data_IF_176495532695
#
_entry.id   IF_176495532695
#
_cell.length_a   1.000
_cell.length_b   1.000
_cell.length_c   1.000
_cell.angle_alpha   90.00
_cell.angle_beta   90.00
_cell.angle_gamma   90.00
#
_symmetry.space_group_name_H-M   'P 1'
#
loop_
_entity.id
_entity.type
_entity.pdbx_description
1 polymer ?
#
# COMPACT_ATOMS: atom_id res chain seq x y z
N UNK A 1 -0.96 19.59 -12.29
CA UNK A 1 -0.73 20.94 -10.63
C UNK A 1 0.36 20.46 -10.43
N UNK A 2 1.17 21.85 -10.35
CA UNK A 2 2.46 21.83 -10.44
C UNK A 2 2.74 21.42 -8.68
N UNK A 3 3.89 20.62 -8.33
CA UNK A 3 4.14 20.41 -7.14
C UNK A 3 4.67 21.80 -6.36
N UNK A 4 4.93 22.15 -5.18
CA UNK A 4 5.62 22.88 -4.37
C UNK A 4 7.06 22.37 -4.66
N UNK A 5 7.88 23.66 -5.00
CA UNK A 5 9.40 23.82 -4.94
C UNK A 5 10.05 23.73 -4.36
N UNK A 6 9.46 23.35 -2.71
CA UNK A 6 10.29 23.26 -2.03
C UNK A 6 9.90 21.90 -1.13
N UNK A 7 8.72 20.97 -1.53
CA UNK A 7 8.62 19.71 -0.97
C UNK A 7 9.51 18.88 -1.48
N UNK A 8 10.53 18.29 -0.73
CA UNK A 8 11.86 17.35 -1.02
C UNK A 8 11.05 15.97 -0.40
N UNK A 9 10.88 15.06 -0.86
CA UNK A 9 10.59 13.84 -0.59
C UNK A 9 11.81 13.43 0.14
N UNK A 10 11.73 11.87 0.95
CA UNK A 10 12.08 11.90 2.08
C UNK A 10 13.23 10.75 1.65
N UNK A 11 13.16 10.19 0.27
CA UNK A 11 14.17 9.46 -0.55
C UNK A 11 14.43 10.16 -1.69
N UNK A 12 14.00 11.29 -2.03
CA UNK A 12 14.55 11.99 -3.53
C UNK A 12 16.10 12.15 -3.40
N UNK A 13 16.59 11.99 -4.56
CA UNK A 13 17.72 11.89 -4.66
C UNK A 13 17.57 12.98 -5.63
N UNK A 14 19.34 13.95 -5.53
CA UNK A 14 19.61 15.17 -5.81
C UNK A 14 19.02 15.32 -7.77
N UNK A 15 19.43 14.22 -8.07
CA UNK A 15 19.07 13.42 -9.32
C UNK A 15 17.83 13.49 -10.19
N UNK A 16 16.59 13.23 -9.01
CA UNK A 16 15.16 13.10 -9.29
C UNK A 16 14.45 14.61 -9.18
N UNK A 17 14.15 14.69 -10.18
CA UNK A 17 13.02 16.33 -10.70
C UNK A 17 11.57 15.10 -10.57
N UNK A 18 10.82 15.17 -9.53
CA UNK A 18 9.35 15.08 -9.62
C UNK A 18 8.87 16.01 -10.99
N UNK A 19 8.73 14.95 -12.09
CA UNK A 19 7.64 15.26 -13.06
C UNK A 19 6.36 15.35 -12.80
N UNK A 20 5.97 16.27 -14.00
CA UNK A 20 4.03 16.66 -13.71
C UNK A 20 3.85 15.18 -13.06
N UNK A 21 2.56 15.43 -12.21
CA UNK A 21 1.76 14.39 -12.21
C UNK A 21 0.98 14.52 -12.79
N UNK A 22 0.40 13.69 -13.71
CA UNK A 22 -0.90 13.26 -14.54
C UNK A 22 -1.81 12.40 -14.35
N UNK A 23 -2.66 12.75 -13.67
CA UNK A 23 -3.73 12.00 -13.59
C UNK A 23 -5.26 11.69 -14.84
N UNK A 24 -5.15 10.57 -15.25
CA UNK A 24 -6.27 10.79 -15.94
C UNK A 24 -7.30 10.56 -15.88
N UNK A 25 -8.48 11.19 -15.94
CA UNK A 25 -9.79 10.87 -15.95
C UNK A 25 -10.44 9.55 -16.21
N UNK A 26 -11.09 9.17 -14.80
CA UNK A 26 -11.60 7.45 -14.66
C UNK A 26 -12.33 7.38 -16.35
N UNK A 27 -13.54 8.63 -16.87
CA UNK A 27 -14.43 8.61 -17.93
C UNK A 27 -13.20 8.12 -19.09
N UNK A 28 -11.94 7.85 -19.31
CA UNK A 28 -11.17 7.67 -20.30
C UNK A 28 -10.65 5.99 -20.19
N UNK A 29 -11.43 6.07 -19.02
CA UNK A 29 -10.87 4.43 -19.02
C UNK A 29 -11.98 3.07 -18.64
N UNK A 30 -13.01 3.94 -18.52
CA UNK A 30 -14.38 3.11 -18.39
C UNK A 30 -15.65 4.27 -18.90
N UNK A 31 -16.49 3.41 -19.57
CA UNK A 31 -17.45 3.78 -19.48
C UNK A 31 -19.00 3.21 -19.01
N UNK A 32 -18.43 2.91 -17.53
CA UNK A 32 -19.68 2.80 -17.10
C UNK A 32 -20.26 4.11 -15.95
N UNK A 33 -21.60 3.89 -15.80
CA UNK A 33 -21.58 5.53 -15.25
C UNK A 33 -21.19 5.80 -13.70
N UNK A 34 -21.62 4.53 -13.06
CA UNK A 34 -20.97 4.54 -11.62
C UNK A 34 -20.01 4.98 -11.57
N UNK A 35 -18.95 4.39 -12.11
CA UNK A 35 -17.33 4.66 -11.81
C UNK A 35 -16.38 6.29 -12.34
N UNK A 36 -18.16 7.23 -12.50
CA UNK A 36 -17.44 8.53 -12.69
C UNK A 36 -17.29 8.93 -11.09
N UNK A 37 -18.36 7.91 -9.98
CA UNK A 37 -18.24 8.24 -8.50
C UNK A 37 -16.28 8.16 -8.19
N UNK A 38 -16.05 7.43 -9.02
CA UNK A 38 -14.43 7.35 -8.25
C UNK A 38 -13.52 8.14 -8.83
N UNK A 39 -14.03 8.90 -9.94
CA UNK A 39 -13.01 9.68 -10.62
C UNK A 39 -11.81 10.44 -9.39
N UNK A 40 -10.91 10.38 -9.19
CA UNK A 40 -10.32 11.52 -8.44
C UNK A 40 -10.50 12.65 -9.36
N UNK A 41 -9.89 12.85 -9.98
CA UNK A 41 -9.63 14.04 -11.24
C UNK A 41 -11.67 15.01 -10.78
N UNK A 42 -12.73 14.09 -10.97
CA UNK A 42 -14.05 14.66 -10.63
C UNK A 42 -14.14 15.37 -9.39
N UNK A 43 -13.69 14.21 -8.26
CA UNK A 43 -13.76 14.43 -6.91
C UNK A 43 -12.98 15.56 -6.65
N UNK A 44 -11.29 15.75 -7.63
CA UNK A 44 -10.14 16.94 -6.71
C UNK A 44 -11.06 18.38 -7.29
N UNK A 45 -11.42 18.12 -8.91
CA UNK A 45 -12.17 19.25 -9.47
C UNK A 45 -13.67 20.03 -8.52
N UNK A 46 -14.87 18.90 -7.70
CA UNK A 46 -15.60 19.17 -6.91
C UNK A 46 -15.22 19.88 -5.79
N UNK A 47 -13.78 19.58 -5.07
CA UNK A 47 -13.31 19.86 -3.88
C UNK A 47 -12.86 20.99 -3.77
N UNK A 48 -12.29 21.70 -5.19
CA UNK A 48 -11.59 22.89 -5.68
C UNK A 48 -12.59 23.94 -5.62
N UNK A 49 -13.74 23.77 -5.91
CA UNK A 49 -15.15 24.40 -6.02
C UNK A 49 -16.04 25.00 -4.94
N UNK A 50 -15.70 23.55 -4.36
CA UNK A 50 -16.74 24.15 -2.92
C UNK A 50 -16.13 24.62 -1.93
N UNK A 51 -14.45 24.62 -2.05
CA UNK A 51 -13.31 24.74 -0.79
C UNK A 51 -13.22 26.67 -1.30
N UNK A 52 -13.04 27.02 -2.66
CA UNK A 52 -12.35 28.03 -3.01
C UNK A 52 -12.63 29.56 -2.45
N UNK A 53 -14.17 29.86 -1.94
CA UNK A 53 -14.15 30.97 -0.87
C UNK A 53 -13.53 30.54 0.65
N UNK A 54 -13.14 29.22 0.65
CA UNK A 54 -12.79 29.24 2.25
C UNK A 54 -11.59 29.11 2.30
N UNK A 55 -10.80 29.20 1.16
CA UNK A 55 -9.39 28.79 1.37
C UNK A 55 -8.32 30.24 1.23
N UNK A 56 -7.55 29.90 2.46
CA UNK A 56 -6.67 31.39 3.04
C UNK A 56 -5.33 30.71 2.59
N UNK A 57 -4.86 29.59 2.19
CA UNK A 57 -3.92 28.94 2.05
C UNK A 57 -3.82 28.19 0.68
N UNK A 58 -2.51 28.02 -0.11
CA UNK A 58 -2.31 27.15 -1.46
C UNK A 58 -2.01 25.74 -1.16
N UNK A 59 -2.06 25.16 -0.04
CA UNK A 59 -2.12 23.69 0.27
C UNK A 59 -3.35 23.19 -0.48
N UNK A 60 -3.73 22.22 -0.99
CA UNK A 60 -4.73 20.99 -1.59
C UNK A 60 -5.67 21.49 -1.00
N UNK A 61 -5.45 20.37 0.15
CA UNK A 61 -6.51 20.05 1.21
C UNK A 61 -6.41 21.15 2.38
N UNK A 62 -7.44 21.41 3.20
CA UNK A 62 -7.50 22.25 4.22
C UNK A 62 -8.81 21.87 5.37
N UNK A 63 -8.45 22.19 6.36
CA UNK A 63 -9.79 21.49 7.51
C UNK A 63 -10.86 21.86 6.97
N UNK A 64 -11.99 21.10 7.65
CA UNK A 64 -12.99 21.88 7.21
C UNK A 64 -14.01 22.72 7.93
N UNK A 65 -13.16 23.13 8.92
CA UNK A 65 -13.85 24.06 9.92
C UNK A 65 -12.94 25.77 9.80
N UNK A 66 -13.57 26.73 9.91
CA UNK A 66 -12.60 27.71 10.62
C UNK A 66 -11.48 27.32 11.41
N UNK A 67 -10.36 27.83 11.65
CA UNK A 67 -9.58 28.97 10.19
C UNK A 67 -9.44 28.71 9.13
N UNK A 68 -9.77 27.08 8.63
CA UNK A 68 -9.92 26.44 7.31
C UNK A 68 -8.25 26.50 6.96
N UNK A 69 -7.28 26.38 8.04
CA UNK A 69 -5.98 26.20 7.46
C UNK A 69 -5.69 24.69 6.93
N UNK A 70 -3.97 24.45 6.44
CA UNK A 70 -3.86 23.75 5.35
C UNK A 70 -3.80 22.17 6.63
N UNK A 71 -4.47 21.01 5.98
CA UNK A 71 -4.37 19.73 7.12
C UNK A 71 -2.98 19.64 7.24
N UNK A 72 -2.32 19.48 8.44
CA UNK A 72 -1.13 18.54 8.68
C UNK A 72 -1.36 17.31 8.06
N UNK A 73 -0.01 17.11 7.19
CA UNK A 73 0.28 15.22 7.48
C UNK A 73 -0.42 14.36 8.44
N UNK A 74 -0.82 14.59 9.81
CA UNK A 74 -1.22 13.30 10.46
C UNK A 74 -3.46 13.38 10.18
N UNK A 75 -3.53 14.51 9.78
CA UNK A 75 -4.85 14.97 9.45
C UNK A 75 -5.13 14.14 8.47
N UNK A 76 -4.19 14.23 7.66
CA UNK A 76 -4.23 13.28 5.99
C UNK A 76 -3.88 12.07 6.35
N UNK A 77 -3.42 11.62 7.21
CA UNK A 77 -3.32 9.91 7.33
C UNK A 77 -4.23 9.67 8.27
N UNK A 78 -5.00 10.45 9.33
CA UNK A 78 -6.45 10.06 10.00
C UNK A 78 -7.33 10.21 9.01
N UNK A 79 -8.05 11.32 7.92
CA UNK A 79 -8.79 10.68 7.22
C UNK A 79 -8.74 9.79 6.02
N UNK A 80 -7.49 9.22 5.81
CA UNK A 80 -7.48 8.10 4.79
C UNK A 80 -7.80 6.91 5.55
N UNK A 81 -6.60 7.05 6.75
CA UNK A 81 -7.07 5.77 7.77
C UNK A 81 -8.94 5.44 8.10
N UNK A 82 -9.18 6.33 8.52
CA UNK A 82 -11.01 5.99 8.71
C UNK A 82 -11.39 6.08 7.28
N UNK A 83 -11.15 6.55 6.47
CA UNK A 83 -12.07 6.04 5.10
C UNK A 83 -11.86 4.79 4.58
N UNK A 84 -10.66 3.84 4.46
CA UNK A 84 -10.69 2.87 4.44
C UNK A 84 -10.38 1.58 5.26
N UNK A 85 -11.01 1.87 6.72
CA UNK A 85 -11.29 1.19 7.91
C UNK A 85 -12.80 0.35 7.75
N UNK A 86 -13.85 1.12 7.35
CA UNK A 86 -14.70 -0.08 6.73
C UNK A 86 -14.45 -1.05 5.93
N UNK A 87 -13.66 -0.96 5.32
CA UNK A 87 -13.08 -1.90 3.71
C UNK A 87 -12.43 -2.60 3.94
N UNK A 88 -11.56 -2.97 5.34
CA UNK A 88 -10.74 -3.46 5.37
C UNK A 88 -10.98 -4.35 6.19
N UNK A 89 -10.25 -5.71 5.81
CA UNK A 89 -10.27 -7.25 6.20
C UNK A 89 -9.37 -7.66 7.32
N UNK A 90 -9.54 -8.33 8.59
CA UNK A 90 -9.00 -8.70 9.76
C UNK A 90 -8.48 -7.95 11.16
N UNK A 91 -7.60 -8.08 11.58
CA UNK A 91 -7.51 -7.78 12.97
C UNK A 91 -6.71 -6.43 13.34
N UNK A 92 -5.88 -6.50 12.08
CA UNK A 92 -4.92 -5.81 11.93
C UNK A 92 -5.39 -4.12 11.72
N UNK A 93 -5.08 -3.44 12.61
CA UNK A 93 -5.34 -1.71 11.85
C UNK A 93 -5.28 -0.88 11.13
N UNK A 94 -5.61 -0.60 9.98
CA UNK A 94 -5.23 -0.25 8.51
C UNK A 94 -4.13 1.06 9.09
N UNK A 95 -3.06 0.96 8.32
CA UNK A 95 -2.11 2.49 8.35
C UNK A 95 -2.13 2.97 7.09
N UNK A 96 -2.09 4.95 7.00
CA UNK A 96 -1.82 5.19 5.94
C UNK A 96 -1.10 4.49 5.10
N UNK A 97 -0.14 4.25 5.09
CA UNK A 97 0.82 3.48 4.34
C UNK A 97 0.54 1.90 3.75
N UNK A 98 0.16 1.41 4.40
CA UNK A 98 -0.30 0.07 3.61
C UNK A 98 -1.19 0.19 2.39
N UNK A 99 -1.85 1.40 1.99
CA UNK A 99 -2.38 1.73 0.77
C UNK A 99 -1.37 1.77 -0.26
N UNK A 100 -0.16 2.28 -0.23
CA UNK A 100 0.99 2.19 -1.28
C UNK A 100 1.46 1.20 -1.56
N UNK A 101 1.65 0.27 -0.62
CA UNK A 101 1.36 -1.03 -0.98
C UNK A 101 0.80 -1.66 -1.55
N UNK A 102 -0.87 -1.95 -0.99
CA UNK A 102 -1.72 -2.69 -1.80
C UNK A 102 -1.88 -2.06 -3.52
N UNK A 103 -1.47 -0.74 -3.71
CA UNK A 103 -1.43 -0.09 -4.88
C UNK A 103 -0.19 -0.52 -5.84
N UNK A 104 0.73 -0.77 -5.46
CA UNK A 104 2.03 -1.34 -6.00
C UNK A 104 1.70 -2.78 -6.00
N UNK A 105 1.61 -3.57 -5.22
CA UNK A 105 1.52 -5.11 -5.57
C UNK A 105 0.03 -5.23 -6.26
N UNK A 106 -1.31 -4.81 -6.31
CA UNK A 106 -2.22 -4.31 -7.26
C UNK A 106 -1.81 -4.16 -8.67
N UNK A 107 -0.83 -3.76 -8.62
CA UNK A 107 -0.42 -3.06 -10.24
C UNK A 107 0.23 -4.05 -10.66
N UNK A 108 1.42 -4.59 -9.72
CA UNK A 108 2.22 -5.95 -10.22
C UNK A 108 1.28 -7.00 -10.35
N UNK A 109 -0.03 -7.42 -9.72
CA UNK A 109 -0.84 -8.45 -10.25
C UNK A 109 -1.33 -8.46 -11.50
N UNK A 110 -1.43 -6.97 -11.80
CA UNK A 110 -2.21 -6.29 -13.45
C UNK A 110 -1.06 -6.64 -14.08
N UNK A 111 0.27 -7.06 -14.03
CA UNK A 111 1.19 -7.15 -14.79
C UNK A 111 1.76 -6.05 -15.83
N UNK A 112 1.78 -4.97 -14.71
CA UNK A 112 2.59 -3.24 -14.93
C UNK A 112 4.16 -3.77 -14.67
N UNK A 113 5.18 -3.22 -15.57
CA UNK A 113 6.16 -3.43 -15.40
C UNK A 113 7.18 -3.02 -13.67
N UNK A 114 7.80 -3.97 -13.29
CA UNK A 114 8.07 -3.38 -12.02
C UNK A 114 8.98 -2.32 -12.02
N UNK A 115 9.73 -2.00 -12.88
CA UNK A 115 10.58 -0.71 -13.76
C UNK A 115 9.75 0.91 -13.66
N UNK A 116 7.82 0.35 -14.14
CA UNK A 116 7.47 1.73 -13.83
C UNK A 116 6.18 1.69 -12.51
N UNK A 117 6.24 0.55 -11.77
CA UNK A 117 5.77 0.63 -10.96
C UNK A 117 6.54 1.45 -10.24
N UNK A 118 8.06 0.84 -10.02
CA UNK A 118 9.13 1.81 -9.23
C UNK A 118 9.14 3.53 -9.48
N UNK A 119 9.14 3.49 -10.73
CA UNK A 119 9.31 4.80 -11.71
C UNK A 119 7.95 5.73 -11.03
N UNK A 120 6.24 4.95 -10.82
CA UNK A 120 5.69 5.59 -10.42
C UNK A 120 5.27 5.96 -9.25
N UNK A 121 6.06 4.87 -8.33
CA UNK A 121 6.31 5.00 -6.51
C UNK A 121 7.16 6.19 -6.05
N UNK A 122 7.94 6.29 -7.11
CA UNK A 122 9.55 7.03 -6.81
C UNK A 122 10.30 6.01 -5.72
N UNK A 123 10.37 4.81 -6.33
CA UNK A 123 10.89 4.18 -5.75
C UNK A 123 12.22 3.97 -6.23
N UNK A 124 13.81 3.77 -5.38
CA UNK A 124 15.03 3.54 -5.75
C UNK A 124 15.64 2.04 -6.33
N UNK A 125 14.66 0.87 -5.38
CA UNK A 125 15.44 -0.19 -5.53
C UNK A 125 14.50 -1.31 -6.02
N UNK A 126 13.75 -2.00 -6.37
CA UNK A 126 13.05 -3.40 -6.24
C UNK A 126 13.12 -4.09 -4.60
N UNK A 127 14.14 -3.85 -4.22
CA UNK A 127 14.39 -4.55 -3.40
C UNK A 127 13.41 -4.23 -1.65
N UNK A 128 13.19 -2.80 -1.75
CA UNK A 128 12.32 -2.18 -0.79
C UNK A 128 10.54 -2.08 -1.13
N UNK A 129 10.45 -2.40 -2.38
CA UNK A 129 9.00 -2.87 -2.73
C UNK A 129 8.87 -4.19 -2.38
N UNK A 130 9.54 -4.88 -3.16
CA UNK A 130 9.54 -7.01 -2.66
C UNK A 130 9.33 -7.01 -0.87
N UNK A 131 10.60 -6.53 -0.09
CA UNK A 131 10.63 -6.91 1.07
C UNK A 131 9.27 -6.20 1.57
N UNK A 132 9.06 -4.98 1.59
CA UNK A 132 7.70 -4.34 2.20
C UNK A 132 5.92 -4.32 1.94
N UNK A 133 6.34 -5.21 0.96
CA UNK A 133 4.76 -4.88 0.01
C UNK A 133 4.11 -6.26 -0.94
N UNK A 134 5.10 -7.22 -0.73
CA UNK A 134 4.80 -8.46 -1.66
C UNK A 134 4.78 -9.65 -0.39
N UNK A 135 5.01 -8.90 1.11
CA UNK A 135 5.32 -10.17 2.04
C UNK A 135 4.30 -11.27 2.01
N UNK A 136 3.02 -10.98 2.05
CA UNK A 136 1.75 -12.06 2.01
C UNK A 136 2.07 -12.99 0.91
N UNK A 137 2.27 -12.55 -0.39
CA UNK A 137 2.49 -13.57 -1.07
C UNK A 137 3.88 -13.91 -1.15
N UNK A 138 4.63 -13.72 -1.00
CA UNK A 138 5.97 -14.75 -0.53
C UNK A 138 5.47 -15.65 0.70
N UNK A 139 4.69 -15.01 1.82
CA UNK A 139 4.11 -16.08 2.75
C UNK A 139 3.32 -17.12 2.23
N UNK A 140 2.86 -17.09 1.07
CA UNK A 140 2.54 -18.25 0.97
C UNK A 140 2.55 -18.77 0.00
N UNK A 141 3.59 -18.48 -1.04
CA UNK A 141 4.82 -19.46 -1.40
C UNK A 141 5.17 -20.11 -0.60
N UNK A 142 5.72 -19.64 0.23
CA UNK A 142 6.83 -20.30 1.19
C UNK A 142 5.97 -21.08 2.03
N UNK A 143 4.92 -21.00 2.06
CA UNK A 143 3.96 -21.38 2.96
C UNK A 143 3.47 -23.13 2.10
N UNK A 144 3.05 -22.76 0.71
CA UNK A 144 3.02 -23.85 -0.65
C UNK A 144 3.87 -24.49 -0.39
N UNK A 145 5.23 -24.20 -0.58
CA UNK A 145 6.49 -24.90 -0.89
C UNK A 145 6.76 -25.98 0.40
N UNK A 146 6.32 -25.00 1.45
CA UNK A 146 6.36 -25.90 2.99
C UNK A 146 5.68 -27.10 2.89
N UNK A 147 4.72 -26.67 2.73
CA UNK A 147 3.47 -28.01 2.42
C UNK A 147 3.85 -29.82 1.46
N UNK A 148 4.15 -28.73 -0.19
CA UNK A 148 4.56 -29.86 -0.95
C UNK A 148 6.07 -30.68 0.19
N UNK A 149 7.19 -29.56 0.21
CA UNK A 149 8.04 -30.59 1.10
C UNK A 149 7.80 -31.50 1.90
N UNK A 150 7.01 -31.54 3.01
CA UNK A 150 6.20 -31.88 4.06
C UNK A 150 5.55 -33.31 3.50
N UNK A 151 4.88 -33.53 2.34
CA UNK A 151 4.59 -34.63 1.67
C UNK A 151 3.58 -34.56 2.33
N UNK A 152 2.62 -35.95 1.94
CA UNK A 152 1.49 -36.48 2.41
C UNK A 152 1.90 -36.68 3.90
N UNK A 153 1.33 -37.27 4.86
CA UNK A 153 1.83 -37.33 6.23
C UNK A 153 1.51 -39.21 5.96
N UNK A 154 2.37 -39.68 5.58
CA UNK A 154 2.83 -41.21 5.03
C UNK A 154 2.57 -41.84 6.67
N UNK A 155 1.38 -42.53 7.01
CA UNK A 155 1.62 -43.09 8.30
C UNK A 155 2.55 -43.91 8.39
N UNK A 156 4.17 -44.06 9.00
CA UNK A 156 4.94 -44.47 9.34
C UNK A 156 4.71 -44.68 11.00
N UNK A 157 4.47 -46.12 10.60
CA UNK A 157 4.04 -47.03 12.00
C UNK A 157 5.17 -47.32 12.31
N UNK A 158 6.05 -47.02 12.82
CA UNK A 158 7.18 -47.73 13.56
C UNK A 158 6.68 -48.87 14.73
N UNK A 159 6.77 -50.08 14.07
CA UNK A 159 6.54 -51.23 15.14
C UNK A 159 7.24 -51.23 16.34
N UNK A 160 6.82 -50.74 16.96
CA UNK A 160 7.34 -51.28 18.17
C UNK A 160 7.82 -52.50 18.96
N UNK A 161 9.25 -52.48 19.68
CA UNK A 161 9.88 -53.44 20.34
C UNK A 161 10.73 -52.62 21.08
N UNK A 162 10.73 -52.99 22.51
CA UNK A 162 11.29 -52.73 23.39
C UNK A 162 12.98 -53.34 23.65
N UNK A 163 13.84 -53.23 24.92
CA UNK A 163 13.65 -52.90 26.43
C UNK A 163 14.61 -51.66 26.74
N UNK A 164 14.31 -51.54 27.83
CA UNK A 164 15.31 -49.77 28.60
C UNK A 164 16.55 -50.57 29.08
N UNK A 165 17.75 -49.64 29.08
CA UNK A 165 18.87 -49.82 29.77
C UNK A 165 19.65 -47.98 30.04
N UNK A 166 19.66 -47.77 31.54
CA UNK A 166 20.37 -47.13 31.96
C UNK A 166 20.87 -45.70 31.97
N UNK A 167 20.16 -45.06 32.99
CA UNK A 167 21.07 -44.17 33.62
C UNK A 167 22.09 -43.40 33.25
N UNK A 168 22.10 -42.19 33.69
CA UNK A 168 22.71 -40.84 33.49
C UNK A 168 23.84 -40.43 32.80
N UNK A 169 24.26 -39.28 32.23
CA UNK A 169 24.83 -37.66 32.93
C UNK A 169 24.86 -36.87 32.08
N UNK A 170 24.44 -35.31 33.00
CA UNK A 170 24.43 -33.78 32.54
C UNK A 170 25.78 -33.91 31.90
N UNK A 171 26.10 -32.76 31.10
CA UNK A 171 26.13 -31.15 31.55
C UNK A 171 24.97 -30.40 30.49
#
# INVERSE_FOLDING_TARGET
>A
MVPDPAFIAKNQALTFLPGDIFIPEIKTLSSVAEDKRWCPVRALKWYLSRTEKLRQTTSLFILPRPPYTSASKDTLSRWLVETIRPFTTGAARPRAHDIRGISASTALFAGIPIEDILKAAAWKTPTTFVACYLTDTLHAEAAFGSAVMRGPAGNRSHPSGLPPSGSATRC
#
